data_IF_565098545053
#
_entry.id   IF_565098545053
#
_cell.length_a   1.000
_cell.length_b   1.000
_cell.length_c   1.000
_cell.angle_alpha   90.00
_cell.angle_beta   90.00
_cell.angle_gamma   90.00
#
_symmetry.space_group_name_H-M   'P 1'
#
loop_
_entity.id
_entity.type
_entity.pdbx_description
1 polymer ?
#
# COMPACT_ATOMS: atom_id res chain seq x y z
N UNK A 1 -9.15 4.68 -6.76
CA UNK A 1 -7.54 4.08 -6.23
C UNK A 1 -7.57 3.03 -5.95
N UNK A 2 -8.20 2.83 -4.54
CA UNK A 2 -8.41 1.65 -3.53
C UNK A 2 -8.88 0.15 -4.69
N UNK A 3 -9.66 0.51 -5.36
CA UNK A 3 -10.18 -0.82 -5.85
C UNK A 3 -9.26 -0.84 -7.30
N UNK A 4 -8.60 -0.03 -7.64
CA UNK A 4 -7.24 -0.28 -8.57
C UNK A 4 -6.33 -1.26 -7.37
N UNK A 5 -5.99 -0.99 -6.01
CA UNK A 5 -5.28 -1.45 -5.41
C UNK A 5 -5.99 -3.54 -5.51
N UNK A 6 -6.63 -2.91 -4.89
CA UNK A 6 -7.61 -4.28 -4.46
C UNK A 6 -7.01 -5.22 -5.71
N UNK A 7 -7.39 -4.81 -7.29
CA UNK A 7 -7.59 -5.64 -7.99
C UNK A 7 -6.09 -5.99 -8.57
N UNK A 8 -5.30 -4.70 -8.24
CA UNK A 8 -3.80 -5.53 -8.40
C UNK A 8 -3.10 -6.44 -6.96
N UNK A 9 -3.66 -6.67 -5.43
CA UNK A 9 -3.58 -7.38 -4.86
C UNK A 9 -4.33 -9.20 -5.26
N UNK A 10 -5.40 -8.88 -6.49
CA UNK A 10 -6.38 -10.17 -6.48
C UNK A 10 -5.48 -10.88 -7.81
N UNK A 11 -4.53 -10.27 -8.90
CA UNK A 11 -3.52 -10.52 -10.01
C UNK A 11 -2.71 -11.25 -9.24
N UNK A 12 -1.83 -10.42 -8.27
CA UNK A 12 -1.06 -11.01 -8.04
C UNK A 12 -1.10 -12.44 -6.89
N UNK A 13 -2.13 -12.39 -6.83
CA UNK A 13 -2.34 -13.61 -5.90
C UNK A 13 -2.18 -13.37 -4.18
N UNK A 14 -2.23 -11.84 -3.61
CA UNK A 14 -1.70 -11.93 -2.53
C UNK A 14 -3.37 -11.83 -1.87
N UNK A 15 -2.97 -12.70 -0.34
CA UNK A 15 -4.31 -11.53 0.76
C UNK A 15 -4.44 -10.01 0.56
N UNK A 16 -5.62 -9.64 1.30
CA UNK A 16 -5.15 -8.07 1.49
C UNK A 16 -6.48 -7.66 2.41
N UNK A 17 -6.47 -7.09 3.03
CA UNK A 17 -7.85 -6.47 4.19
C UNK A 17 -7.81 -4.88 3.82
N UNK A 18 -9.10 -4.61 4.02
CA UNK A 18 -9.03 -2.72 4.34
C UNK A 18 -8.51 -2.61 5.54
N UNK A 19 -7.84 -1.21 5.85
CA UNK A 19 -7.59 -1.08 7.83
C UNK A 19 -7.70 0.71 7.01
N UNK A 20 -8.05 0.92 8.24
CA UNK A 20 -7.68 2.86 8.16
C UNK A 20 -6.01 2.72 8.95
N UNK A 21 -5.45 3.88 8.50
CA UNK A 21 -4.19 4.48 8.67
C UNK A 21 -4.43 4.84 10.15
N UNK A 22 -3.12 4.54 11.06
CA UNK A 22 -3.73 5.55 12.54
C UNK A 22 -2.28 6.04 12.47
N UNK A 23 -1.70 6.49 11.67
CA UNK A 23 -0.28 7.12 11.15
C UNK A 23 -0.76 8.40 10.80
N UNK A 24 0.09 9.73 11.22
CA UNK A 24 0.17 10.76 10.47
C UNK A 24 0.98 10.30 8.56
N UNK A 25 0.79 10.40 7.75
CA UNK A 25 1.26 10.34 6.08
C UNK A 25 0.98 11.88 5.55
N UNK A 26 2.00 11.98 4.76
CA UNK A 26 1.40 12.93 3.55
C UNK A 26 0.51 12.81 2.51
N UNK A 27 -0.11 11.56 2.60
CA UNK A 27 -1.15 11.20 1.88
C UNK A 27 -2.66 11.52 2.55
N UNK A 28 -2.07 12.29 3.90
CA UNK A 28 -3.31 12.64 4.25
C UNK A 28 -4.13 13.89 4.00
N UNK A 29 -3.00 14.94 3.49
CA UNK A 29 -3.16 16.17 2.85
C UNK A 29 -3.44 15.84 1.45
N UNK A 30 -2.58 15.25 0.89
CA UNK A 30 -2.77 15.14 -0.68
C UNK A 30 -4.24 14.33 -0.59
N UNK A 31 -4.39 13.62 -0.18
CA UNK A 31 -6.05 13.16 -0.18
C UNK A 31 -7.63 14.53 0.02
N UNK A 32 -6.61 15.52 -0.12
CA UNK A 32 -7.37 16.94 0.24
C UNK A 32 -7.70 17.79 -0.88
N UNK A 33 -6.74 17.61 -1.73
CA UNK A 33 -6.58 17.65 -3.47
C UNK A 33 -6.62 17.15 -4.46
N UNK A 34 -6.39 15.91 -4.54
CA UNK A 34 -6.42 14.73 -5.37
C UNK A 34 -7.17 13.40 -5.20
N UNK A 35 -7.50 12.43 -5.89
CA UNK A 35 -7.80 11.33 -5.50
C UNK A 35 -6.42 9.97 -4.82
N UNK A 36 -6.68 9.56 -3.91
CA UNK A 36 -5.11 8.58 -3.04
C UNK A 36 -5.88 7.95 -2.59
N UNK A 37 -4.54 6.93 -2.52
CA UNK A 37 -5.02 5.87 -1.88
C UNK A 37 -3.55 5.21 -1.30
N UNK A 38 -3.36 4.27 -0.41
CA UNK A 38 -2.16 3.67 0.33
C UNK A 38 -2.31 2.43 0.31
N UNK A 39 -0.93 2.04 0.05
CA UNK A 39 -0.70 0.69 0.17
C UNK A 39 0.25 0.11 1.38
N UNK A 40 -0.13 -0.88 2.52
CA UNK A 40 0.54 -1.58 3.90
C UNK A 40 0.79 -2.26 3.15
N UNK A 41 2.21 -2.66 3.91
CA UNK A 41 2.90 -4.51 3.83
C UNK A 41 2.66 -4.05 5.57
N UNK A 42 3.07 -5.66 6.02
CA UNK A 42 3.11 -6.01 7.31
C UNK A 42 4.50 -6.14 7.88
N UNK A 43 4.51 -4.60 9.28
CA UNK A 43 5.68 -5.23 10.27
C UNK A 43 5.84 -6.07 11.15
N UNK A 44 6.72 -6.98 11.49
CA UNK A 44 7.32 -7.87 12.45
C UNK A 44 6.62 -7.57 13.83
N UNK A 45 5.55 -7.98 14.47
CA UNK A 45 5.25 -7.73 15.56
C UNK A 45 4.52 -6.21 15.18
N UNK A 46 3.91 -5.38 14.81
CA UNK A 46 3.32 -4.08 15.02
C UNK A 46 4.31 -2.94 14.96
N UNK A 47 5.53 -3.14 15.30
CA UNK A 47 6.90 -2.24 15.71
C UNK A 47 7.28 -1.22 14.51
N UNK A 48 6.71 0.04 15.19
CA UNK A 48 7.39 1.02 14.20
C UNK A 48 8.62 2.15 14.79
N UNK A 49 9.00 3.23 14.36
CA UNK A 49 10.14 3.97 15.33
C UNK A 49 11.11 3.26 16.03
N UNK A 50 11.78 1.97 15.69
CA UNK A 50 12.44 1.61 16.36
C UNK A 50 13.39 1.06 15.41
N UNK A 51 14.72 0.50 15.96
CA UNK A 51 15.91 -0.02 15.61
C UNK A 51 15.42 -1.89 15.02
N UNK A 52 14.21 -1.99 16.29
CA UNK A 52 13.57 -3.33 15.73
C UNK A 52 12.79 -3.36 14.59
N UNK A 53 11.94 -2.67 14.05
CA UNK A 53 11.36 -2.54 13.16
C UNK A 53 12.08 -2.85 12.11
N UNK A 54 11.18 -4.35 11.83
CA UNK A 54 11.80 -4.79 10.59
C UNK A 54 10.48 -5.49 9.91
N UNK A 55 10.21 -5.31 8.51
CA UNK A 55 9.15 -5.80 7.28
C UNK A 55 10.46 -6.68 6.45
N UNK A 56 10.12 -7.75 6.33
CA UNK A 56 10.62 -8.84 5.30
C UNK A 56 11.20 -8.75 3.78
N UNK A 57 12.03 -8.64 3.19
CA UNK A 57 12.14 -8.81 1.77
C UNK A 57 11.49 -8.98 0.72
N UNK A 58 10.42 -10.12 1.06
CA UNK A 58 9.64 -10.48 0.27
C UNK A 58 8.40 -9.60 0.58
N UNK A 59 8.11 -9.38 1.30
CA UNK A 59 6.85 -8.08 2.06
C UNK A 59 7.04 -7.13 1.34
N UNK A 60 8.28 -6.25 1.14
CA UNK A 60 8.77 -5.45 0.45
C UNK A 60 8.43 -5.44 -0.88
N UNK A 61 8.81 -6.49 -1.53
CA UNK A 61 8.95 -6.72 -3.00
C UNK A 61 7.45 -6.65 -3.14
N UNK A 62 6.76 -7.59 -2.46
CA UNK A 62 5.04 -7.81 -2.80
C UNK A 62 4.38 -6.27 -2.39
N UNK A 63 5.00 -5.37 -1.36
CA UNK A 63 4.03 -4.33 -1.97
C UNK A 63 4.59 -3.38 -2.99
N UNK A 64 5.76 -3.63 -3.23
CA UNK A 64 6.00 -2.75 -4.40
C UNK A 64 5.67 -2.82 -5.85
N UNK A 65 5.13 -4.55 -5.81
CA UNK A 65 4.74 -5.50 -7.24
C UNK A 65 3.31 -4.42 -7.09
N UNK A 66 2.61 -4.30 -6.03
CA UNK A 66 0.98 -3.78 -5.76
C UNK A 66 1.10 -2.23 -6.29
N UNK A 67 2.07 -1.38 -5.83
CA UNK A 67 2.16 0.18 -6.35
C UNK A 67 2.89 -0.17 -7.60
N UNK A 68 3.57 -1.01 -8.47
CA UNK A 68 3.38 -0.88 -9.20
C UNK A 68 2.43 -1.00 -10.57
N UNK A 69 1.93 -2.33 -10.10
CA UNK A 69 0.71 -2.87 -10.79
C UNK A 69 -0.40 -2.01 -11.04
N UNK A 70 -0.77 -1.29 -9.99
CA UNK A 70 -1.56 -0.37 -9.50
C UNK A 70 -1.34 0.98 -10.49
N UNK A 71 0.17 1.49 -10.44
CA UNK A 71 0.45 2.52 -11.15
C UNK A 71 -0.10 2.57 -12.34
N UNK A 72 0.45 1.53 -13.26
CA UNK A 72 0.17 0.55 -14.76
C UNK A 72 -1.44 0.70 -15.07
N UNK A 73 -2.32 0.47 -14.04
CA UNK A 73 -3.59 0.12 -14.22
C UNK A 73 -4.02 1.80 -14.27
N UNK A 74 -3.81 2.90 -13.50
CA UNK A 74 -4.25 3.70 -13.15
C UNK A 74 -3.99 4.81 -14.66
N UNK A 75 -1.95 4.64 -14.86
CA UNK A 75 -2.22 5.12 -15.76
C UNK A 75 -3.30 4.93 -17.54
N UNK A 76 -3.23 3.67 -17.76
CA UNK A 76 -4.69 3.56 -18.38
C UNK A 76 -5.74 4.23 -18.24
N UNK A 77 -6.57 4.50 -16.99
CA UNK A 77 -7.53 5.16 -16.80
C UNK A 77 -7.85 6.79 -16.75
N UNK A 78 -6.47 7.44 -16.45
CA UNK A 78 -6.09 8.91 -16.83
C UNK A 78 -5.71 9.16 -18.30
#
# INVERSE_FOLDING_TARGET
IQDTIQSACQELGLSYCHLPSRAGHDALELGRITDMGMIFVPSQSGVSHSEAEYTSPQQCVQGANVLLHTLLKLDQLY
#
